data_IF_619865866070
#
_entry.id   IF_619865866070
#
_cell.length_a   1.000
_cell.length_b   1.000
_cell.length_c   1.000
_cell.angle_alpha   90.00
_cell.angle_beta   90.00
_cell.angle_gamma   90.00
#
_symmetry.space_group_name_H-M   'P 1'
#
loop_
_entity.id
_entity.type
_entity.pdbx_description
1 polymer ?
#
# COMPACT_ATOMS: atom_id res chain seq x y z
N UNK A 1 -11.93 33.89 -20.87
CA UNK A 1 -13.14 32.53 -20.66
C UNK A 1 -12.13 31.68 -21.41
N UNK A 2 -11.37 31.41 -22.57
CA UNK A 2 -10.56 30.81 -23.28
C UNK A 2 -9.63 29.71 -22.60
N UNK A 3 -8.94 30.43 -21.73
CA UNK A 3 -7.92 30.00 -20.80
C UNK A 3 -8.44 29.23 -19.35
N UNK A 4 -9.32 29.94 -19.31
CA UNK A 4 -10.34 29.35 -17.62
C UNK A 4 -10.93 27.67 -18.48
N UNK A 5 -10.87 27.55 -19.46
CA UNK A 5 -11.51 26.04 -19.96
C UNK A 5 -10.16 25.47 -19.89
N UNK A 6 -9.35 25.58 -20.79
CA UNK A 6 -8.11 24.76 -20.65
C UNK A 6 -7.58 25.03 -19.64
N UNK A 7 -7.22 25.49 -18.29
CA UNK A 7 -6.71 25.12 -17.20
C UNK A 7 -8.05 24.05 -16.62
N UNK A 8 -8.98 24.12 -16.75
CA UNK A 8 -10.31 23.38 -16.27
C UNK A 8 -10.05 21.81 -16.89
N UNK A 9 -9.82 21.67 -18.38
CA UNK A 9 -9.38 20.89 -18.62
C UNK A 9 -8.01 20.02 -18.65
N UNK A 10 -6.76 20.54 -18.38
CA UNK A 10 -5.56 20.27 -17.74
C UNK A 10 -5.99 19.78 -16.40
N UNK A 11 -6.62 20.04 -15.44
CA UNK A 11 -6.61 20.02 -14.44
C UNK A 11 -7.19 18.14 -15.03
N UNK A 12 -8.75 18.22 -15.37
CA UNK A 12 -9.73 16.97 -16.02
C UNK A 12 -8.50 15.69 -16.38
N UNK A 13 -7.40 16.03 -17.09
CA UNK A 13 -6.53 14.80 -17.67
C UNK A 13 -5.65 14.22 -16.83
N UNK A 14 -5.17 15.09 -15.53
CA UNK A 14 -4.36 14.35 -14.85
C UNK A 14 -5.32 13.21 -13.62
N UNK A 15 -6.56 12.72 -14.12
CA UNK A 15 -7.02 11.37 -13.64
C UNK A 15 -6.12 10.29 -14.14
N UNK A 16 -4.88 9.47 -13.63
CA UNK A 16 -4.41 8.44 -13.65
C UNK A 16 -5.58 7.10 -13.29
N UNK A 17 -6.06 6.77 -14.59
CA UNK A 17 -6.94 5.58 -13.96
C UNK A 17 -6.05 4.20 -13.89
N UNK A 18 -6.41 3.55 -12.54
CA UNK A 18 -5.27 2.45 -12.48
C UNK A 18 -6.43 1.02 -13.04
N UNK A 19 -5.85 -0.19 -13.34
CA UNK A 19 -6.57 -1.24 -13.45
C UNK A 19 -7.01 -2.00 -12.00
N UNK A 20 -6.53 -1.59 -10.92
CA UNK A 20 -6.95 -1.98 -9.62
C UNK A 20 -6.41 -0.99 -8.57
N UNK A 21 -6.95 -1.19 -7.41
CA UNK A 21 -6.41 -0.39 -6.84
C UNK A 21 -5.90 -1.33 -5.11
N UNK A 22 -5.40 -0.73 -4.49
CA UNK A 22 -5.13 -1.45 -2.70
C UNK A 22 -5.37 -0.72 -2.09
N UNK A 23 -6.24 -0.80 -1.12
CA UNK A 23 -6.66 -0.36 -0.25
C UNK A 23 -6.73 -0.16 1.56
N UNK A 24 -5.60 -0.06 2.38
CA UNK A 24 -5.20 0.01 3.51
C UNK A 24 -6.52 0.97 4.42
N UNK A 25 -6.86 -0.19 5.51
CA UNK A 25 -7.84 0.37 6.51
C UNK A 25 -6.69 2.12 7.38
N UNK A 26 -7.39 3.00 7.86
CA UNK A 26 -7.39 3.90 8.18
C UNK A 26 -6.03 4.03 9.56
N UNK A 27 -5.42 5.06 9.84
CA UNK A 27 -4.39 5.23 10.36
C UNK A 27 -5.41 4.71 12.26
N UNK A 28 -4.59 4.07 12.87
CA UNK A 28 -4.60 3.69 13.92
C UNK A 28 -3.28 3.73 15.16
N UNK A 29 -3.89 3.66 16.25
CA UNK A 29 -3.03 4.14 17.36
C UNK A 29 -2.88 3.09 18.80
N UNK A 30 -1.94 2.36 19.10
CA UNK A 30 -2.11 1.54 20.50
C UNK A 30 -1.34 2.04 21.22
N UNK A 31 -1.39 1.16 22.56
CA UNK A 31 0.35 1.68 23.37
C UNK A 31 0.84 0.70 23.34
N UNK A 32 2.20 0.83 23.62
CA UNK A 32 3.69 0.19 23.85
C UNK A 32 3.12 -1.19 23.91
N UNK A 33 3.33 -2.83 23.69
CA UNK A 33 3.15 -3.98 23.92
C UNK A 33 1.87 -4.16 23.33
N UNK A 34 0.84 -3.58 22.64
CA UNK A 34 -0.46 -3.75 22.27
C UNK A 34 -0.67 -4.30 20.95
N UNK A 35 -1.20 -5.01 20.36
CA UNK A 35 -1.20 -5.56 19.05
C UNK A 35 -2.08 -5.06 17.95
N UNK A 36 -1.82 -4.98 17.00
CA UNK A 36 -2.41 -4.15 15.98
C UNK A 36 -2.77 -4.72 15.05
N UNK A 37 -4.05 -5.05 14.15
CA UNK A 37 -4.25 -5.97 13.02
C UNK A 37 -4.70 -5.00 11.64
N UNK A 38 -3.97 -4.74 10.76
CA UNK A 38 -3.50 -4.32 9.54
C UNK A 38 -4.33 -5.13 8.32
N UNK A 39 -5.33 -4.73 8.38
CA UNK A 39 -6.31 -5.03 6.82
C UNK A 39 -6.07 -4.01 5.45
N UNK A 40 -6.16 -5.28 4.80
CA UNK A 40 -5.77 -4.76 3.24
C UNK A 40 -7.29 -5.35 2.26
N UNK A 41 -7.49 -4.51 1.15
CA UNK A 41 -8.60 -4.92 -0.02
C UNK A 41 -7.91 -4.86 -1.35
N UNK A 42 -8.14 -5.35 -2.15
CA UNK A 42 -7.80 -5.14 -3.38
C UNK A 42 -9.41 -5.04 -4.65
N UNK A 43 -9.13 -4.07 -5.20
CA UNK A 43 -10.41 -3.65 -6.16
C UNK A 43 -11.12 -4.66 -7.20
N UNK A 44 -10.40 -5.77 -7.34
CA UNK A 44 -10.55 -6.95 -7.97
C UNK A 44 -11.50 -8.20 -7.54
N UNK A 45 -11.02 -8.11 -5.69
CA UNK A 45 -11.18 -9.30 -5.34
C UNK A 45 -10.03 -9.77 -4.15
N UNK A 46 -10.08 -10.88 -4.54
CA UNK A 46 -9.06 -11.81 -3.43
C UNK A 46 -7.69 -11.23 -3.56
N UNK A 47 -7.02 -10.95 -2.56
CA UNK A 47 -5.61 -10.14 -2.40
C UNK A 47 -4.63 -11.74 -2.60
N UNK A 48 -4.68 -13.04 -2.95
CA UNK A 48 -4.43 -14.07 -2.98
C UNK A 48 -4.74 -14.95 -4.18
N UNK A 49 -4.27 -15.83 -4.70
CA UNK A 49 -4.25 -16.60 -6.19
C UNK A 49 -3.51 -16.21 -7.23
N UNK A 50 -1.88 -16.15 -6.75
CA UNK A 50 -1.25 -15.78 -8.17
C UNK A 50 -0.62 -14.01 -7.76
N UNK A 51 -1.12 -13.57 -6.51
CA UNK A 51 -0.89 -12.61 -6.50
C UNK A 51 0.36 -12.34 -5.32
N UNK A 52 1.01 -11.25 -5.16
CA UNK A 52 2.51 -11.40 -4.23
C UNK A 52 2.22 -9.98 -3.61
N UNK A 53 0.91 -10.30 -2.32
CA UNK A 53 0.92 -9.15 -1.23
C UNK A 53 1.92 -8.86 -0.09
N UNK A 54 2.61 -7.69 0.06
CA UNK A 54 3.73 -7.34 1.03
C UNK A 54 3.15 -6.53 1.77
N UNK A 55 3.44 -6.13 2.99
CA UNK A 55 3.12 -5.29 4.29
C UNK A 55 4.43 -4.71 4.23
N UNK A 56 4.64 -3.03 3.85
CA UNK A 56 5.83 -2.63 3.58
C UNK A 56 5.72 -1.43 4.79
N UNK A 57 6.72 -0.68 5.71
CA UNK A 57 6.41 -0.22 6.94
C UNK A 57 7.42 1.20 6.43
N UNK A 58 7.48 2.06 6.73
CA UNK A 58 8.55 3.29 6.68
C UNK A 58 7.78 4.45 7.45
N UNK A 59 8.78 4.90 8.03
CA UNK A 59 9.12 6.05 9.31
C UNK A 59 9.09 7.19 7.98
N UNK A 60 9.12 9.04 8.33
CA UNK A 60 9.49 9.54 7.54
C UNK A 60 11.02 10.11 7.70
N UNK A 61 11.30 10.13 6.25
CA UNK A 61 12.79 10.48 5.90
C UNK A 61 13.75 8.67 5.79
N UNK A 62 12.76 7.94 5.98
CA UNK A 62 13.46 6.59 6.03
C UNK A 62 13.36 5.40 5.02
N UNK A 63 13.94 4.67 4.63
CA UNK A 63 13.73 4.11 3.46
C UNK A 63 12.50 3.24 3.55
N UNK A 64 11.80 2.87 2.64
CA UNK A 64 10.93 1.01 3.06
C UNK A 64 11.41 0.32 2.89
N UNK A 65 10.95 -0.62 4.36
CA UNK A 65 11.25 -1.86 4.57
C UNK A 65 9.99 -2.62 4.09
N UNK A 66 10.07 -3.56 4.24
CA UNK A 66 9.32 -4.78 4.02
C UNK A 66 8.90 -5.53 5.38
N UNK A 67 8.03 -5.61 5.96
CA UNK A 67 7.23 -5.97 7.25
C UNK A 67 6.88 -7.87 7.12
N UNK A 68 5.86 -8.33 6.19
CA UNK A 68 5.81 -9.49 5.95
C UNK A 68 5.61 -9.46 4.18
N UNK A 69 6.04 -10.65 3.93
CA UNK A 69 5.12 -10.31 2.32
C UNK A 69 5.70 -11.95 1.71
N UNK A 70 5.61 -12.00 0.41
CA UNK A 70 5.83 -13.04 -0.38
C UNK A 70 7.19 -12.99 -1.47
N UNK A 71 8.25 -13.86 -0.91
CA UNK A 71 9.64 -13.80 -2.09
C UNK A 71 9.22 -14.23 -3.49
N UNK A 72 8.00 -15.07 -3.77
CA UNK A 72 7.42 -15.84 -4.64
C UNK A 72 6.49 -17.00 -4.45
N UNK A 73 6.02 -17.63 -5.11
CA UNK A 73 4.45 -17.99 -4.70
C UNK A 73 4.32 -19.51 -4.10
N UNK A 74 4.73 -19.08 -3.06
CA UNK A 74 4.74 -20.45 -2.09
C UNK A 74 4.96 -19.85 -0.47
N UNK A 75 5.11 -18.68 -0.02
CA UNK A 75 4.93 -18.11 1.51
C UNK A 75 4.72 -16.79 1.11
N UNK A 76 3.70 -16.41 1.47
CA UNK A 76 2.93 -15.33 2.26
C UNK A 76 3.38 -14.97 3.46
N UNK A 77 3.84 -15.53 4.15
CA UNK A 77 4.61 -15.53 5.89
C UNK A 77 6.10 -14.88 5.72
N UNK A 78 6.77 -14.64 4.80
CA UNK A 78 8.55 -14.39 4.56
C UNK A 78 8.20 -13.39 5.43
N UNK A 79 8.64 -13.55 6.40
CA UNK A 79 9.50 -11.63 7.48
C UNK A 79 10.92 -12.10 7.60
N UNK A 80 11.30 -10.93 6.82
CA UNK A 80 12.71 -10.66 6.85
C UNK A 80 13.56 -10.32 8.12
N UNK A 81 14.28 -10.81 8.87
CA UNK A 81 15.40 -11.20 9.97
C UNK A 81 15.83 -9.44 10.12
N UNK A 82 15.44 -8.47 10.66
CA UNK A 82 15.47 -6.89 10.92
C UNK A 82 16.54 -6.55 12.12
N UNK A 83 18.26 -7.15 11.86
CA UNK A 83 19.18 -6.48 12.89
C UNK A 83 18.43 -5.07 13.26
N UNK A 84 17.32 -5.24 14.69
CA UNK A 84 17.40 -3.81 15.13
C UNK A 84 18.93 -3.56 15.65
N UNK A 85 19.43 -2.02 14.20
CA UNK A 85 20.82 -1.07 14.37
C UNK A 85 19.85 0.08 14.60
#
# INVERSE_FOLDING_TARGET
MLCAVIFSLTIYVSCGLAQFTVIQDGPMSVSPGGSVRLTCSQSTGSVGGGNYPCWIYQTLGSVPKLVVGSSGTSNQNYRPSWNLQ
#
